data_IF_710044865849
#
_entry.id   IF_710044865849
#
_cell.length_a   1.000
_cell.length_b   1.000
_cell.length_c   1.000
_cell.angle_alpha   90.00
_cell.angle_beta   90.00
_cell.angle_gamma   90.00
#
_symmetry.space_group_name_H-M   'P 1'
#
loop_
_entity.id
_entity.type
_entity.pdbx_description
1 polymer ?
#
# COMPACT_ATOMS: atom_id res chain seq x y z
N UNK A 1 -15.22 2.47 15.32
CA UNK A 1 -15.47 3.93 16.34
C UNK A 1 -13.89 4.21 16.93
N UNK A 2 -14.20 5.33 17.16
CA UNK A 2 -13.24 6.15 17.28
C UNK A 2 -12.54 5.84 18.66
N UNK A 3 -12.86 5.37 19.17
CA UNK A 3 -12.71 4.59 21.01
C UNK A 3 -12.09 3.52 20.38
N UNK A 4 -12.23 2.69 19.64
CA UNK A 4 -11.30 1.71 19.54
C UNK A 4 -10.19 1.65 18.83
N UNK A 5 -9.92 2.86 18.41
CA UNK A 5 -8.71 3.43 17.70
C UNK A 5 -7.83 3.50 18.97
N UNK A 6 -8.31 4.04 20.00
CA UNK A 6 -7.56 4.26 21.13
C UNK A 6 -6.13 3.04 21.68
N UNK A 7 -7.05 1.51 21.13
CA UNK A 7 -6.19 0.84 21.75
C UNK A 7 -6.00 -0.35 20.84
N UNK A 8 -6.63 -0.14 19.09
CA UNK A 8 -6.38 -1.02 17.83
C UNK A 8 -5.84 -0.34 16.99
N UNK A 9 -4.48 -1.03 16.18
CA UNK A 9 -4.68 -0.62 15.30
C UNK A 9 -5.25 -1.06 14.24
N UNK A 10 -5.30 -0.31 13.34
CA UNK A 10 -6.31 -0.64 11.81
C UNK A 10 -5.22 -0.69 11.29
N UNK A 11 -5.63 -2.04 10.23
CA UNK A 11 -4.59 -2.13 8.71
C UNK A 11 -5.90 -2.77 8.04
N UNK A 12 -5.43 -1.93 6.70
CA UNK A 12 -6.02 -2.36 5.58
C UNK A 12 -4.99 -3.28 4.53
N UNK A 13 -5.88 -3.59 3.60
CA UNK A 13 -4.95 -4.46 2.76
C UNK A 13 -5.07 -4.18 1.35
N UNK A 14 -4.61 -4.63 0.49
CA UNK A 14 -5.29 -5.03 -0.81
C UNK A 14 -4.55 -5.54 -1.80
N UNK A 15 -4.77 -6.10 -3.03
CA UNK A 15 -4.23 -6.98 -3.87
C UNK A 15 -4.43 -6.54 -5.19
N UNK A 16 -3.32 -6.39 -5.92
CA UNK A 16 -3.62 -5.90 -7.46
C UNK A 16 -4.61 -4.54 -7.79
N UNK A 17 -5.66 -4.70 -8.19
CA UNK A 17 -6.83 -3.78 -8.47
C UNK A 17 -7.28 -3.40 -7.17
N UNK A 18 -7.20 -3.88 -6.27
CA UNK A 18 -7.35 -3.82 -5.10
C UNK A 18 -6.39 -2.38 -4.35
N UNK A 19 -5.45 -2.40 -4.21
CA UNK A 19 -4.67 -1.44 -4.01
C UNK A 19 -4.89 -0.16 -4.60
N UNK A 20 -5.32 -0.43 -5.71
CA UNK A 20 -5.66 0.98 -6.35
C UNK A 20 -6.90 1.82 -5.93
N UNK A 21 -7.75 1.07 -5.94
CA UNK A 21 -8.94 1.14 -5.00
C UNK A 21 -8.79 2.07 -3.61
N UNK A 22 -8.38 1.44 -2.34
CA UNK A 22 -7.44 1.46 -1.77
C UNK A 22 -7.01 2.74 -1.42
N UNK A 23 -5.71 3.12 -1.98
CA UNK A 23 -5.14 4.42 -2.30
C UNK A 23 -5.98 5.34 -2.49
N UNK A 24 -6.83 5.26 -3.58
CA UNK A 24 -8.15 6.43 -4.00
C UNK A 24 -9.01 6.49 -2.56
N UNK A 25 -9.14 5.63 -2.09
CA UNK A 25 -9.66 5.91 -1.11
C UNK A 25 -9.16 6.94 0.33
N UNK A 26 -8.46 6.44 0.47
CA UNK A 26 -7.31 7.10 1.27
C UNK A 26 -6.57 8.67 0.86
N UNK A 27 -6.29 8.50 -0.49
CA UNK A 27 -6.29 10.20 -0.93
C UNK A 27 -7.46 10.97 -0.77
N UNK A 28 -8.87 10.42 -1.39
CA UNK A 28 -10.44 11.16 -1.97
C UNK A 28 -11.46 11.49 -0.93
N UNK A 29 -11.20 10.20 0.34
CA UNK A 29 -11.84 10.38 1.29
C UNK A 29 -11.73 10.74 2.55
N UNK A 30 -12.47 10.66 3.47
CA UNK A 30 -11.62 10.83 4.97
C UNK A 30 -11.36 9.16 5.62
N UNK A 31 -11.88 8.13 4.52
CA UNK A 31 -11.14 7.23 5.23
C UNK A 31 -9.36 6.91 5.60
N UNK A 32 -9.36 6.49 6.88
CA UNK A 32 -7.84 6.52 7.80
C UNK A 32 -7.85 5.06 8.28
N UNK A 33 -6.52 4.74 8.24
CA UNK A 33 -5.78 3.92 8.83
C UNK A 33 -4.63 3.87 9.58
N UNK A 34 -3.97 2.77 10.06
CA UNK A 34 -2.53 2.90 10.95
C UNK A 34 -1.73 2.24 9.63
N UNK A 35 -1.95 1.17 9.10
CA UNK A 35 -1.20 0.40 8.57
C UNK A 35 -2.05 0.13 6.88
N UNK A 36 -1.14 0.27 5.46
CA UNK A 36 -1.50 -0.12 4.42
C UNK A 36 -0.71 -1.18 3.53
N UNK A 37 -1.00 -2.24 3.45
CA UNK A 37 -0.31 -3.25 2.95
C UNK A 37 -0.89 -3.80 2.06
N UNK A 38 0.12 -3.86 0.91
CA UNK A 38 -0.27 -3.81 -0.87
C UNK A 38 0.63 -5.14 -1.44
N UNK A 39 -0.36 -6.14 -1.93
CA UNK A 39 0.68 -6.93 -2.44
C UNK A 39 -0.07 -6.88 -3.77
N UNK A 40 1.14 -7.08 -4.67
CA UNK A 40 1.38 -7.15 -6.42
C UNK A 40 0.47 -5.90 -6.89
N UNK A 41 0.61 -4.23 -6.37
CA UNK A 41 -0.40 -3.23 -6.86
C UNK A 41 -0.26 -3.12 -8.31
N UNK A 42 -1.15 -2.48 -8.75
CA UNK A 42 -1.67 -2.45 -9.80
C UNK A 42 -2.69 -1.18 -9.25
N UNK A 43 -1.71 -0.02 -10.01
CA UNK A 43 -2.25 1.36 -9.15
C UNK A 43 -2.11 2.66 -9.94
N UNK A 44 -3.18 2.29 -11.38
CA UNK A 44 -3.01 3.46 -12.23
C UNK A 44 -3.04 4.82 -11.32
N UNK A 45 -3.80 4.86 -10.53
CA UNK A 45 -4.18 5.98 -9.55
C UNK A 45 -2.78 6.72 -9.73
N UNK A 46 -1.33 6.37 -9.87
CA UNK A 46 -0.18 7.09 -9.42
C UNK A 46 -0.19 7.82 -10.86
N UNK A 47 -0.83 7.71 -12.22
CA UNK A 47 -0.38 8.59 -12.83
C UNK A 47 -0.77 9.91 -13.12
N UNK A 48 -1.54 9.88 -12.76
CA UNK A 48 -2.25 11.46 -12.55
C UNK A 48 -2.00 11.95 -10.69
N UNK A 49 -2.08 10.83 -9.45
CA UNK A 49 -2.70 11.28 -8.41
C UNK A 49 -1.42 11.03 -7.67
N UNK A 50 -0.48 10.92 -7.78
CA UNK A 50 0.71 10.93 -7.47
C UNK A 50 0.99 11.49 -5.90
N UNK A 51 1.00 12.81 -6.27
CA UNK A 51 1.24 13.88 -4.88
C UNK A 51 0.00 14.11 -3.99
N UNK A 52 -1.06 13.29 -4.04
CA UNK A 52 -2.36 13.93 -3.51
C UNK A 52 -2.37 12.06 -2.50
N UNK A 53 -1.65 11.24 -3.35
CA UNK A 53 -1.52 9.65 -2.73
C UNK A 53 -1.04 10.03 -1.62
N UNK A 54 0.49 10.76 -1.92
CA UNK A 54 2.06 10.61 -1.06
C UNK A 54 1.43 11.52 0.55
N UNK A 55 0.88 12.85 -0.18
CA UNK A 55 0.46 13.22 0.86
C UNK A 55 -0.73 13.06 2.01
N UNK A 56 -1.46 12.78 1.42
CA UNK A 56 -2.65 11.92 1.75
C UNK A 56 -2.07 10.45 3.04
N UNK A 57 -0.91 9.40 2.62
CA UNK A 57 -0.56 8.67 3.55
C UNK A 57 0.22 9.39 4.76
N UNK A 58 1.32 10.47 4.04
CA UNK A 58 2.00 11.35 5.31
C UNK A 58 1.26 12.05 6.27
N UNK A 59 0.19 12.65 5.90
CA UNK A 59 -0.67 13.33 6.46
C UNK A 59 -1.63 12.49 7.63
N UNK A 60 -1.73 11.43 6.90
CA UNK A 60 -2.43 10.91 8.01
C UNK A 60 -1.72 10.10 8.60
N UNK A 61 -0.90 9.69 8.49
CA UNK A 61 0.46 9.13 9.14
C UNK A 61 0.17 7.53 9.34
N UNK A 62 0.44 7.19 8.19
CA UNK A 62 -0.26 5.96 7.47
C UNK A 62 1.22 5.08 7.46
N UNK A 63 1.21 4.11 7.94
CA UNK A 63 2.29 3.05 7.73
C UNK A 63 1.94 2.16 6.49
N UNK A 64 3.42 2.42 5.33
CA UNK A 64 3.37 1.40 4.20
C UNK A 64 3.87 0.58 4.09
N UNK A 65 3.32 -1.05 3.48
CA UNK A 65 4.15 -1.86 3.49
C UNK A 65 3.81 -2.43 2.11
N UNK A 66 4.68 -2.65 1.11
CA UNK A 66 4.32 -3.03 -0.17
C UNK A 66 5.20 -4.78 -0.58
N UNK A 67 4.71 -5.08 -1.37
CA UNK A 67 5.08 -6.33 -1.33
C UNK A 67 4.56 -6.72 -2.98
N UNK A 68 5.65 -7.16 -3.48
CA UNK A 68 5.46 -7.64 -5.62
C UNK A 68 6.49 -8.88 -5.40
N UNK A 69 6.23 -9.80 -6.39
CA UNK A 69 6.70 -10.66 -6.31
C UNK A 69 7.72 -10.44 -7.88
N UNK A 70 8.82 -10.98 -7.52
CA UNK A 70 10.11 -10.55 -8.48
C UNK A 70 9.16 -10.56 -10.26
N UNK A 71 8.52 -11.69 -10.42
CA UNK A 71 8.35 -12.27 -11.28
C UNK A 71 7.07 -11.57 -11.74
N UNK A 72 6.16 -10.99 -11.07
CA UNK A 72 5.44 -10.23 -11.48
C UNK A 72 5.58 -8.52 -12.79
N UNK A 73 5.90 -8.86 -13.54
CA UNK A 73 6.38 -7.58 -14.49
C UNK A 73 5.67 -6.98 -14.81
N UNK A 74 4.17 -6.99 -14.91
CA UNK A 74 3.45 -5.25 -14.42
C UNK A 74 2.50 -4.95 -13.74
N UNK A 75 3.24 -5.81 -12.46
CA UNK A 75 2.66 -4.83 -11.25
C UNK A 75 4.23 -4.08 -10.34
N UNK A 76 5.43 -4.87 -10.80
CA UNK A 76 6.57 -4.90 -9.82
C UNK A 76 6.77 -3.38 -10.11
N UNK A 77 6.89 -2.50 -11.55
CA UNK A 77 7.34 -0.90 -11.62
C UNK A 77 6.40 -0.42 -11.58
N UNK A 78 4.81 -0.61 -11.06
CA UNK A 78 4.17 0.22 -9.96
C UNK A 78 4.84 0.25 -8.59
N UNK A 79 4.63 -0.87 -7.91
CA UNK A 79 5.40 -0.85 -6.74
C UNK A 79 6.39 0.06 -6.46
N UNK A 80 7.47 0.11 -7.32
CA UNK A 80 8.84 0.38 -7.46
C UNK A 80 8.20 1.91 -7.27
N UNK A 81 7.69 2.69 -8.35
CA UNK A 81 7.12 3.81 -8.12
C UNK A 81 6.73 4.45 -7.33
N UNK A 82 5.69 3.86 -6.11
CA UNK A 82 5.27 4.28 -4.96
C UNK A 82 6.07 4.17 -3.82
N UNK A 83 6.71 3.14 -4.02
CA UNK A 83 8.02 3.06 -2.82
C UNK A 83 8.46 4.77 -3.29
N UNK A 84 9.28 4.69 -4.29
CA UNK A 84 9.79 5.68 -4.74
C UNK A 84 9.20 7.40 -3.94
N UNK A 85 8.11 7.15 -4.57
CA UNK A 85 7.14 7.99 -4.49
C UNK A 85 6.96 9.05 -2.54
N UNK A 86 6.89 7.38 -2.32
CA UNK A 86 6.36 7.70 -0.73
C UNK A 86 7.89 7.74 0.06
N UNK A 87 8.84 7.56 -0.24
CA UNK A 87 9.56 7.38 0.12
C UNK A 87 10.62 9.08 0.40
N UNK A 88 10.39 9.52 -1.08
CA UNK A 88 10.63 10.89 -1.35
C UNK A 88 9.22 11.77 -0.61
N UNK A 89 8.39 11.63 -0.20
CA UNK A 89 7.61 12.34 0.73
C UNK A 89 7.51 11.66 1.95
N UNK A 90 8.87 10.79 2.30
CA UNK A 90 9.14 10.90 3.79
C UNK A 90 8.31 10.22 4.51
N UNK A 91 7.22 9.40 4.09
CA UNK A 91 6.38 8.02 4.62
C UNK A 91 7.15 6.95 5.21
N UNK A 92 6.68 6.50 6.40
CA UNK A 92 6.99 4.99 6.54
C UNK A 92 6.77 4.07 5.71
N UNK A 93 7.40 4.11 5.15
CA UNK A 93 7.51 3.09 3.64
C UNK A 93 8.49 1.75 3.88
N UNK A 94 7.97 0.90 3.55
CA UNK A 94 8.91 -0.32 3.18
C UNK A 94 8.83 -1.39 2.40
N UNK A 95 9.58 -1.91 1.61
CA UNK A 95 9.11 -2.30 -0.01
C UNK A 95 9.95 -3.84 0.33
N UNK A 96 9.40 -4.63 -0.03
CA UNK A 96 9.48 -5.81 -0.17
C UNK A 96 9.15 -7.11 -1.59
N UNK A 97 10.49 -7.34 -2.48
CA UNK A 97 10.66 -7.95 -3.38
C UNK A 97 10.24 -9.20 -2.98
N UNK A 98 9.45 -10.45 -3.44
CA UNK A 98 9.34 -11.69 -3.24
C UNK A 98 10.01 -12.29 -4.11
N UNK A 99 11.28 -13.07 -4.04
CA UNK A 99 11.47 -14.25 -5.27
C UNK A 99 11.23 -15.02 -5.52
N UNK A 100 11.07 -14.87 -7.24
CA UNK A 100 10.26 -16.33 -7.97
C UNK A 100 8.58 -16.21 -7.36
N UNK A 101 8.23 -15.23 -7.04
CA UNK A 101 6.64 -15.15 -6.83
C UNK A 101 5.90 -14.28 -8.22
N UNK A 102 5.05 -14.83 -8.71
CA UNK A 102 4.11 -14.04 -9.71
C UNK A 102 3.13 -13.27 -9.07
N UNK A 103 2.49 -12.73 -10.07
CA UNK A 103 1.04 -12.07 -9.41
C UNK A 103 -0.05 -12.97 -8.80
N UNK A 104 0.61 -12.89 -7.54
CA UNK A 104 -0.43 -14.18 -6.17
C UNK A 104 -0.29 -13.44 -5.10
N UNK A 105 -1.22 -13.85 -3.92
CA UNK A 105 -1.01 -13.41 -2.85
C UNK A 105 -0.49 -14.22 -2.14
N UNK A 106 0.58 -14.81 -1.72
CA UNK A 106 1.10 -15.74 -0.85
C UNK A 106 0.75 -15.95 0.25
N UNK A 107 1.06 -17.56 0.49
CA UNK A 107 0.42 -17.48 2.23
C UNK A 107 1.06 -16.85 3.22
N UNK A 108 2.50 -16.13 3.10
CA UNK A 108 2.94 -15.84 3.84
C UNK A 108 1.98 -14.53 4.49
N UNK A 109 1.74 -13.86 3.52
CA UNK A 109 0.87 -12.54 3.43
C UNK A 109 -0.11 -12.63 4.63
N UNK A 110 -0.83 -14.15 5.11
CA UNK A 110 -2.05 -14.02 5.71
C UNK A 110 -1.74 -14.19 7.26
N UNK A 111 0.11 -14.60 7.22
CA UNK A 111 0.66 -14.28 8.93
C UNK A 111 1.07 -13.09 9.10
N UNK A 112 1.41 -12.18 7.91
CA UNK A 112 1.98 -10.67 8.21
C UNK A 112 0.24 -10.28 8.53
N UNK A 113 -0.97 -10.40 8.40
CA UNK A 113 -2.22 -9.78 8.72
C UNK A 113 -2.78 -10.13 9.57
N UNK A 114 -2.43 -10.82 10.75
CA UNK A 114 -2.65 -11.75 11.57
C UNK A 114 -1.77 -11.25 12.44
#
# INVERSE_FOLDING_TARGET
MVLKKEYESIACGGFSGGCDMLLRAIAFTSVCCDLIILQGPWIPVLEEHAETVVSAIREKNIALRIFCGSEDDDCLPMAKQLYEATKWGKCNVKFTVQENNRHQFPEKMYTILH
#
